data_IF_138464287514
#
_entry.id   IF_138464287514
#
_cell.length_a   1.000
_cell.length_b   1.000
_cell.length_c   1.000
_cell.angle_alpha   90.00
_cell.angle_beta   90.00
_cell.angle_gamma   90.00
#
_symmetry.space_group_name_H-M   'P 1'
#
loop_
_entity.id
_entity.type
_entity.pdbx_description
1 polymer ?
#
# COMPACT_ATOMS: atom_id res chain seq x y z
N UNK A 1 9.72 2.43 8.13
CA UNK A 1 8.82 2.40 6.97
C UNK A 1 7.53 2.46 7.79
N UNK A 2 6.85 3.61 7.33
CA UNK A 2 5.13 3.83 7.60
C UNK A 2 3.79 3.05 6.75
N UNK A 3 2.80 2.76 6.87
CA UNK A 3 1.74 2.19 6.84
C UNK A 3 2.16 2.84 5.10
N UNK A 4 2.20 4.43 4.91
CA UNK A 4 2.01 5.19 3.52
C UNK A 4 3.23 4.52 2.45
N UNK A 5 4.21 4.49 3.43
CA UNK A 5 6.04 3.82 2.75
C UNK A 5 5.19 2.95 1.93
N UNK A 6 5.04 1.94 3.12
CA UNK A 6 4.70 0.12 2.49
C UNK A 6 3.64 -0.01 1.51
N UNK A 7 2.63 0.62 1.56
CA UNK A 7 1.48 0.78 0.46
C UNK A 7 1.75 1.51 -0.59
N UNK A 8 2.11 2.45 -0.79
CA UNK A 8 3.25 3.28 -1.96
C UNK A 8 4.03 1.88 -2.61
N UNK A 9 4.85 1.29 -2.03
CA UNK A 9 5.40 0.26 -2.93
C UNK A 9 4.60 -0.76 -3.47
N UNK A 10 3.73 -1.45 -2.80
CA UNK A 10 3.20 -2.35 -3.30
C UNK A 10 2.73 -1.81 -4.45
N UNK A 11 1.66 -0.45 -4.14
CA UNK A 11 0.96 -0.18 -5.40
C UNK A 11 1.76 -0.24 -6.71
N UNK A 12 3.27 0.47 -6.51
CA UNK A 12 3.91 0.52 -7.75
C UNK A 12 4.19 -0.87 -8.11
N UNK A 13 4.84 -1.51 -7.14
CA UNK A 13 5.16 -3.05 -7.74
C UNK A 13 4.31 -3.73 -8.56
N UNK A 14 2.87 -3.71 -8.23
CA UNK A 14 1.86 -4.04 -8.74
C UNK A 14 1.64 -3.74 -10.38
N UNK A 15 1.80 -1.99 -10.08
CA UNK A 15 1.92 -1.59 -10.91
C UNK A 15 2.92 -2.02 -12.60
N UNK A 16 3.76 -2.35 -11.90
CA UNK A 16 5.12 -2.65 -12.80
C UNK A 16 5.10 -3.64 -13.89
N UNK A 17 4.90 -3.39 -14.89
CA UNK A 17 5.07 -4.43 -16.11
C UNK A 17 6.42 -4.96 -15.87
N UNK A 18 7.19 -6.13 -15.67
CA UNK A 18 8.14 -6.98 -15.76
C UNK A 18 7.76 -7.94 -16.72
N UNK A 19 8.81 -8.20 -17.81
CA UNK A 19 9.02 -9.30 -18.56
C UNK A 19 8.66 -10.54 -17.75
N UNK A 20 8.09 -11.71 -18.43
CA UNK A 20 8.35 -13.09 -17.64
C UNK A 20 9.38 -13.64 -18.00
N UNK A 21 9.82 -14.24 -16.68
CA UNK A 21 11.27 -15.26 -16.90
C UNK A 21 12.44 -13.68 -16.08
N UNK A 22 12.30 -12.75 -15.89
CA UNK A 22 13.13 -11.98 -15.57
C UNK A 22 13.48 -12.09 -13.90
N UNK A 23 14.56 -11.40 -13.28
CA UNK A 23 14.88 -11.19 -11.98
C UNK A 23 14.15 -10.20 -11.47
N UNK A 24 13.78 -9.44 -12.28
CA UNK A 24 12.69 -8.16 -11.45
C UNK A 24 11.50 -8.64 -11.67
N UNK A 25 10.82 -9.68 -12.54
CA UNK A 25 9.21 -10.09 -11.97
C UNK A 25 9.89 -11.21 -10.66
N UNK A 26 10.21 -11.96 -10.71
CA UNK A 26 10.25 -12.62 -9.34
C UNK A 26 10.70 -12.00 -8.81
N UNK A 27 11.54 -10.72 -8.20
CA UNK A 27 11.76 -10.43 -6.64
C UNK A 27 10.35 -9.33 -6.58
N UNK A 28 9.83 -8.55 -7.86
CA UNK A 28 8.42 -8.27 -7.25
C UNK A 28 7.38 -9.12 -6.58
N UNK A 29 7.33 -10.32 -7.38
CA UNK A 29 5.98 -11.47 -7.05
C UNK A 29 6.21 -11.64 -5.44
N UNK A 30 7.50 -12.15 -5.25
CA UNK A 30 8.14 -12.52 -3.79
C UNK A 30 7.78 -11.40 -2.99
N UNK A 31 8.57 -10.32 -3.31
CA UNK A 31 7.72 -9.36 -2.15
C UNK A 31 6.39 -8.76 -1.86
N UNK A 32 5.70 -9.21 -2.99
CA UNK A 32 3.58 -8.98 -2.85
C UNK A 32 3.29 -10.00 -2.55
N UNK A 33 3.88 -11.58 -2.30
CA UNK A 33 3.93 -12.87 -1.62
C UNK A 33 3.82 -12.07 -0.07
N UNK A 34 5.13 -11.87 0.12
CA UNK A 34 5.64 -11.04 1.47
C UNK A 34 4.94 -10.44 1.73
N UNK A 35 4.30 -9.44 1.38
CA UNK A 35 3.45 -8.83 1.67
C UNK A 35 1.52 -8.71 1.76
N UNK A 36 1.35 -9.84 1.49
CA UNK A 36 -0.35 -10.30 1.49
C UNK A 36 -0.73 -10.04 2.45
N UNK A 37 -0.28 -10.07 4.03
CA UNK A 37 -0.82 -10.27 5.07
C UNK A 37 -0.83 -8.81 5.81
N UNK A 38 0.41 -7.97 5.08
CA UNK A 38 -0.13 -6.35 5.45
C UNK A 38 -1.41 -5.58 4.55
N UNK A 39 -1.62 -6.19 2.90
CA UNK A 39 -2.33 -6.07 2.54
C UNK A 39 -4.07 -6.38 3.02
N UNK A 40 -3.94 -7.87 3.63
CA UNK A 40 -5.25 -7.89 4.33
C UNK A 40 -5.27 -6.87 5.52
N UNK A 41 -4.48 -6.85 6.19
CA UNK A 41 -4.46 -5.98 7.74
C UNK A 41 -4.43 -4.68 7.11
N UNK A 42 -4.34 -4.23 5.96
CA UNK A 42 -4.21 -2.81 5.97
C UNK A 42 -5.69 -2.40 5.27
N UNK A 43 -6.40 -3.29 4.63
CA UNK A 43 -7.66 -3.37 3.66
C UNK A 43 -8.33 -3.42 5.12
N UNK A 44 -8.55 -4.23 5.94
CA UNK A 44 -9.15 -4.71 6.85
C UNK A 44 -8.87 -3.81 8.07
N UNK A 45 -7.85 -2.77 8.18
CA UNK A 45 -7.84 -1.13 8.95
C UNK A 45 -8.83 -0.18 7.97
N UNK A 46 -8.61 -0.23 7.39
CA UNK A 46 -9.28 0.76 5.93
C UNK A 46 -10.58 0.71 6.03
N UNK A 47 -11.38 -0.59 6.12
CA UNK A 47 -12.74 -0.75 6.05
C UNK A 47 -13.34 -0.54 7.26
N UNK A 48 -12.72 -1.04 8.95
CA UNK A 48 -12.98 -0.95 10.16
C UNK A 48 -13.59 0.87 10.59
N UNK A 49 -12.35 1.17 10.01
CA UNK A 49 -12.16 3.00 9.78
C UNK A 49 -13.43 3.45 9.37
N UNK A 50 -13.88 2.81 7.89
CA UNK A 50 -15.22 3.23 7.23
C UNK A 50 -16.39 2.70 8.29
N UNK A 51 -16.41 1.58 8.71
CA UNK A 51 -17.66 1.07 9.60
C UNK A 51 -17.77 2.23 10.61
N UNK A 52 -16.53 2.57 11.54
CA UNK A 52 -16.35 3.42 12.80
C UNK A 52 -17.26 4.83 12.45
N UNK A 53 -16.91 5.31 11.16
CA UNK A 53 -16.99 6.24 11.20
C UNK A 53 -18.26 7.10 9.79
N UNK A 54 -18.79 5.33 9.49
CA UNK A 54 -20.05 5.48 8.82
C UNK A 54 -21.22 6.13 9.28
N UNK A 55 -22.37 7.00 8.44
CA UNK A 55 -23.47 7.57 8.79
C UNK A 55 -24.51 6.21 8.68
N UNK A 56 -24.97 6.39 10.43
CA UNK A 56 -26.17 5.47 10.91
C UNK A 56 -27.64 5.92 10.60
N UNK A 57 -28.24 4.79 10.59
CA UNK A 57 -29.93 5.14 11.33
C UNK A 57 -30.24 5.54 12.24
N UNK A 58 -31.65 5.63 12.78
CA UNK A 58 -32.10 5.89 13.93
C UNK A 58 -31.95 4.26 14.59
N UNK A 59 -31.55 3.33 14.07
CA UNK A 59 -32.01 2.23 14.22
C UNK A 59 -30.20 1.77 14.28
N UNK A 60 -29.17 2.19 14.84
CA UNK A 60 -28.00 1.89 13.96
C UNK A 60 -27.59 1.12 13.24
N UNK A 61 -28.27 1.24 11.88
CA UNK A 61 -28.30 0.40 10.66
C UNK A 61 -27.11 1.68 9.65
N UNK A 62 -25.82 0.80 8.84
CA UNK A 62 -25.17 1.72 8.31
C UNK A 62 -25.78 2.12 6.93
N UNK A 63 -25.60 2.84 6.83
CA UNK A 63 -26.38 3.99 5.59
C UNK A 63 -25.27 4.20 4.22
N UNK A 64 -25.82 3.29 3.28
CA UNK A 64 -24.98 3.11 2.19
C UNK A 64 -25.56 4.21 0.88
N UNK A 65 -24.72 4.63 -0.11
CA UNK A 65 -25.72 4.51 -1.41
C UNK A 65 -26.04 3.75 -2.03
N UNK A 66 -26.53 3.95 -3.11
CA UNK A 66 -27.43 2.93 -4.19
C UNK A 66 -26.06 2.30 -5.07
N UNK A 67 -25.01 2.50 -4.79
CA UNK A 67 -23.79 1.59 -5.16
C UNK A 67 -23.14 0.87 -4.20
N UNK A 68 -23.58 1.00 -3.01
CA UNK A 68 -23.26 0.70 -1.98
C UNK A 68 -21.84 1.04 -0.87
N UNK A 69 -21.70 2.40 -1.56
CA UNK A 69 -20.35 3.20 -0.76
C UNK A 69 -21.22 3.56 0.70
N UNK A 70 -20.24 3.52 1.47
CA UNK A 70 -20.77 4.34 3.04
C UNK A 70 -20.80 5.38 2.73
N UNK A 71 -21.96 6.36 3.56
CA UNK A 71 -22.34 7.51 3.50
C UNK A 71 -21.55 8.24 4.62
N UNK A 72 -21.38 9.01 4.60
CA UNK A 72 -20.37 10.34 5.56
C UNK A 72 -21.28 11.37 5.80
N UNK A 73 -21.15 12.06 7.37
CA UNK A 73 -21.22 13.09 7.49
C UNK A 73 -20.75 13.75 7.21
N UNK A 74 -20.79 15.47 7.10
CA UNK A 74 -19.39 15.94 6.87
C UNK A 74 -18.17 16.13 8.24
N UNK A 75 -18.92 15.91 9.57
CA UNK A 75 -17.51 16.08 10.25
C UNK A 75 -17.61 14.77 10.77
N UNK A 76 -18.03 13.24 10.49
CA UNK A 76 -17.42 12.15 10.13
C UNK A 76 -16.25 12.28 9.14
N UNK A 77 -16.72 12.47 8.07
CA UNK A 77 -15.41 12.46 7.02
C UNK A 77 -14.24 13.35 7.13
N UNK A 78 -14.31 14.40 8.45
CA UNK A 78 -13.15 15.09 8.77
C UNK A 78 -12.86 14.12 9.54
N UNK A 79 -13.58 13.47 10.41
CA UNK A 79 -12.74 12.70 11.54
C UNK A 79 -12.52 11.06 11.29
N UNK A 80 -12.73 10.37 10.31
CA UNK A 80 -12.66 9.86 9.07
C UNK A 80 -10.39 10.12 8.67
N UNK A 81 -10.84 11.18 7.99
CA UNK A 81 -9.54 12.03 7.44
C UNK A 81 -8.43 11.68 8.59
N UNK A 82 -8.97 12.13 9.45
CA UNK A 82 -7.72 12.48 10.83
C UNK A 82 -6.98 11.07 11.11
N UNK A 83 -7.86 9.93 11.35
CA UNK A 83 -7.38 8.98 11.84
C UNK A 83 -6.88 8.42 10.64
N UNK A 84 -7.25 8.23 9.28
CA UNK A 84 -6.83 7.54 8.38
C UNK A 84 -5.18 8.44 8.11
N UNK A 85 -4.80 9.74 8.09
CA UNK A 85 -3.61 10.04 8.04
C UNK A 85 -2.90 9.73 9.29
N UNK A 86 -3.38 9.68 10.79
CA UNK A 86 -2.82 8.65 11.76
C UNK A 86 -2.22 7.46 11.47
N UNK A 87 -3.39 6.63 11.05
CA UNK A 87 -2.87 5.41 10.46
C UNK A 87 -1.67 5.11 9.14
N UNK A 88 -2.02 5.89 8.04
CA UNK A 88 -0.88 5.79 7.46
C UNK A 88 0.47 6.56 7.50
N UNK A 89 0.62 7.26 8.32
CA UNK A 89 2.21 8.10 9.42
C UNK A 89 2.50 6.94 10.28
N UNK A 90 1.55 6.22 10.39
CA UNK A 90 2.07 5.23 11.65
C UNK A 90 3.10 3.97 11.41
N UNK A 91 3.84 3.53 12.25
CA UNK A 91 4.86 2.54 11.60
C UNK A 91 4.00 1.45 10.95
N UNK A 92 4.72 0.16 9.83
CA UNK A 92 4.32 -0.49 9.12
C UNK A 92 3.16 -1.48 10.29
N UNK A 93 2.07 -1.79 9.79
CA UNK A 93 1.39 -2.72 11.00
C UNK A 93 1.77 -4.25 10.86
N UNK A 94 2.28 -4.34 9.84
CA UNK A 94 2.81 -6.19 9.51
C UNK A 94 3.61 -5.70 8.94
N UNK A 95 5.28 -5.96 9.47
CA UNK A 95 6.55 -6.25 8.40
C UNK A 95 6.37 -7.42 7.61
N UNK A 96 6.83 -6.45 6.43
CA UNK A 96 7.22 -7.59 5.24
C UNK A 96 8.60 -7.39 4.26
N UNK A 97 9.17 -8.73 4.56
CA UNK A 97 10.39 -8.70 3.52
C UNK A 97 10.28 -8.53 2.40
N UNK A 98 11.53 -7.34 1.70
CA UNK A 98 11.40 -6.78 0.76
C UNK A 98 12.71 -7.75 -0.10
N UNK A 99 12.11 -8.37 -1.39
CA UNK A 99 13.22 -9.19 -2.20
C UNK A 99 13.47 -7.45 -3.27
N UNK A 100 15.07 -8.18 -2.99
CA UNK A 100 15.73 -6.82 -3.68
C UNK A 100 16.29 -7.60 -5.24
N UNK A 101 16.76 -6.58 -6.00
CA UNK A 101 16.84 -6.80 -7.15
C UNK A 101 18.02 -5.96 -7.83
N UNK A 102 19.13 -6.18 -8.94
CA UNK A 102 19.69 -5.70 -9.33
C UNK A 102 19.09 -5.21 -11.09
N UNK A 103 18.03 -5.77 -11.60
CA UNK A 103 17.51 -5.97 -12.66
C UNK A 103 16.50 -4.88 -12.97
N UNK A 104 16.97 -3.64 -13.43
CA UNK A 104 16.35 -2.90 -13.86
C UNK A 104 15.69 -2.34 -14.76
N UNK A 105 15.63 -3.43 -16.67
CA UNK A 105 15.08 -3.33 -17.58
C UNK A 105 13.69 -3.02 -17.44
N UNK A 106 13.15 -2.17 -18.36
CA UNK A 106 12.36 -1.47 -18.30
C UNK A 106 11.35 -0.70 -17.27
N UNK A 107 12.33 -0.06 -16.35
CA UNK A 107 11.86 0.83 -15.60
C UNK A 107 12.82 2.20 -16.27
N UNK A 108 11.70 2.85 -15.42
CA UNK A 108 12.43 4.45 -15.78
C UNK A 108 12.79 4.81 -14.55
N UNK A 109 14.14 6.10 -15.16
CA UNK A 109 15.14 6.80 -14.09
C UNK A 109 14.27 6.67 -13.04
N UNK A 110 13.34 7.56 -12.78
CA UNK A 110 12.62 8.04 -11.59
C UNK A 110 11.99 7.21 -10.68
N UNK A 111 11.26 5.85 -11.47
CA UNK A 111 11.07 4.62 -10.71
C UNK A 111 12.40 3.75 -9.57
N UNK A 112 13.90 3.75 -10.73
CA UNK A 112 14.86 3.34 -10.31
C UNK A 112 15.07 3.69 -9.02
N UNK A 113 15.05 5.05 -9.02
CA UNK A 113 15.53 5.81 -7.88
C UNK A 113 14.80 5.99 -6.78
N UNK A 114 13.12 5.65 -6.92
CA UNK A 114 12.33 5.51 -5.95
C UNK A 114 12.50 4.21 -5.41
N UNK A 115 12.45 2.88 -6.28
CA UNK A 115 12.22 1.89 -6.04
C UNK A 115 14.16 1.59 -4.95
N UNK A 116 15.14 2.29 -5.50
CA UNK A 116 16.29 2.04 -4.49
C UNK A 116 15.96 2.56 -3.16
N UNK A 117 15.52 3.80 -3.16
CA UNK A 117 15.21 4.03 -1.50
C UNK A 117 14.58 3.48 -1.22
N UNK A 118 13.57 2.94 -1.66
CA UNK A 118 12.21 1.27 -0.86
C UNK A 118 13.12 0.24 -0.86
N UNK A 119 14.65 0.05 -1.32
CA UNK A 119 15.14 -1.26 -0.86
C UNK A 119 15.14 -2.42 -2.09
N UNK A 120 14.00 -2.04 -2.73
CA UNK A 120 13.83 -3.38 -3.87
C UNK A 120 14.67 -3.32 -4.74
N UNK A 121 15.28 -1.98 -5.60
CA UNK A 121 16.44 -2.22 -6.72
C UNK A 121 17.88 -2.26 -5.48
N UNK A 122 18.64 -2.88 -6.23
CA UNK A 122 20.02 -2.22 -5.40
C UNK A 122 20.87 -1.98 -6.75
N UNK A 123 21.44 -0.70 -6.39
CA UNK A 123 22.59 0.02 -7.03
C UNK A 123 23.95 -0.79 -6.79
N UNK A 124 24.44 -1.45 -7.68
CA UNK A 124 25.49 -2.37 -7.76
C UNK A 124 26.67 -1.36 -7.54
N UNK A 125 27.24 -1.49 -6.48
CA UNK A 125 28.60 -0.34 -5.65
C UNK A 125 29.46 -1.25 -7.19
N UNK A 126 29.91 -0.10 -8.10
CA UNK A 126 31.04 -0.48 -8.76
C UNK A 126 31.87 -0.17 -8.14
N UNK A 127 32.52 -1.47 -7.72
CA UNK A 127 34.10 -1.51 -7.45
C UNK A 127 35.00 -1.06 -8.54
N UNK A 128 35.68 0.27 -7.72
CA UNK A 128 36.56 1.06 -9.03
C UNK A 128 37.75 0.28 -8.80
#
# INVERSE_FOLDING_TARGET
>A
MTNKEAYKLISVLMDIQASAGTKLEHAKNQTLKNASAFIEAYNDKLEDLNIDYCSTDDKGNIIRTAQGHYLFTKDNQRALSKELKKFMDSDVIVPFEIVSTGDKKGLSEPLVEYLAQAGFVRERLRVV
#
